data_IF_981282017882
#
_entry.id   IF_981282017882
#
_cell.length_a   1.000
_cell.length_b   1.000
_cell.length_c   1.000
_cell.angle_alpha   90.00
_cell.angle_beta   90.00
_cell.angle_gamma   90.00
#
_symmetry.space_group_name_H-M   'P 1'
#
loop_
_entity.id
_entity.type
_entity.pdbx_description
1 polymer ?
#
# COMPACT_ATOMS: atom_id res chain seq x y z
N UNK A 1 -5.41 10.44 10.70
CA UNK A 1 -4.38 9.21 11.15
C UNK A 1 -3.65 9.12 10.08
N UNK A 2 -2.03 8.61 10.15
CA UNK A 2 -0.89 8.53 9.55
C UNK A 2 -0.87 6.79 8.90
N UNK A 3 0.25 6.71 8.12
CA UNK A 3 0.43 5.50 7.92
C UNK A 3 1.38 5.92 7.49
N UNK A 4 2.21 4.21 7.84
CA UNK A 4 4.35 4.12 6.92
C UNK A 4 3.89 3.10 5.66
N UNK A 5 4.23 3.93 4.99
CA UNK A 5 4.01 3.07 3.47
C UNK A 5 5.34 3.18 2.13
N UNK A 6 5.94 2.45 1.66
CA UNK A 6 6.65 2.61 0.79
C UNK A 6 5.86 1.92 -0.67
N UNK A 7 6.66 2.77 -1.79
CA UNK A 7 6.76 2.41 -2.77
C UNK A 7 6.87 1.17 -3.75
N UNK A 8 6.29 0.09 -4.81
CA UNK A 8 6.50 -0.71 -5.32
C UNK A 8 8.06 -0.43 -6.05
N UNK A 9 8.68 0.40 -6.24
CA UNK A 9 9.33 0.89 -7.47
C UNK A 9 10.05 2.01 -7.28
N UNK A 10 11.41 2.71 -8.34
CA UNK A 10 11.97 3.65 -7.93
C UNK A 10 11.05 4.56 -8.39
N UNK A 11 10.22 5.06 -8.19
CA UNK A 11 9.35 6.42 -8.44
C UNK A 11 8.88 6.86 -6.67
N UNK A 12 8.43 8.20 -7.10
CA UNK A 12 8.60 8.38 -5.97
C UNK A 12 6.91 9.40 -6.25
N UNK A 13 6.08 9.32 -5.00
CA UNK A 13 4.32 10.05 -5.22
C UNK A 13 4.98 11.34 -4.14
N UNK A 14 3.95 12.04 -4.98
CA UNK A 14 3.38 13.41 -4.13
C UNK A 14 2.14 13.50 -3.66
N UNK A 15 1.53 13.73 -3.28
CA UNK A 15 -0.11 14.05 -2.57
C UNK A 15 -0.29 15.72 -2.69
N UNK A 16 -0.05 16.36 -3.42
CA UNK A 16 -0.35 18.14 -3.62
C UNK A 16 -1.71 18.29 -2.90
N UNK A 17 -3.07 17.34 -2.91
CA UNK A 17 -3.98 17.67 -2.37
C UNK A 17 -4.53 17.70 -0.99
N UNK A 18 -3.23 17.16 0.06
CA UNK A 18 -3.56 16.84 1.56
C UNK A 18 -1.85 17.47 2.02
N UNK A 19 -1.66 18.26 1.39
CA UNK A 19 -0.36 19.15 2.58
C UNK A 19 1.21 18.71 2.06
N UNK A 20 0.68 18.02 1.08
CA UNK A 20 2.18 18.00 -0.05
C UNK A 20 3.01 16.65 0.64
N UNK A 21 1.85 15.84 1.01
CA UNK A 21 2.64 14.68 1.31
C UNK A 21 3.98 13.71 0.60
N UNK A 22 4.90 13.30 0.77
CA UNK A 22 5.86 12.78 -0.06
C UNK A 22 6.39 11.31 0.39
N UNK A 23 5.94 10.30 -0.63
CA UNK A 23 6.44 8.97 -0.63
C UNK A 23 7.70 8.90 -1.22
N UNK A 24 8.62 8.60 -0.79
CA UNK A 24 10.50 8.71 -1.28
C UNK A 24 10.54 6.72 -1.85
N UNK A 25 11.06 7.56 -2.77
CA UNK A 25 11.15 5.79 -4.20
C UNK A 25 12.05 4.98 -3.10
N UNK A 26 13.17 5.16 -2.31
CA UNK A 26 14.32 4.11 -1.70
C UNK A 26 13.86 3.81 -0.48
N UNK A 27 13.04 4.68 0.29
CA UNK A 27 12.50 4.23 1.88
C UNK A 27 11.31 4.29 2.08
N UNK A 28 10.28 3.70 3.11
CA UNK A 28 9.70 4.05 3.93
C UNK A 28 9.16 5.46 3.85
N UNK A 29 8.06 5.91 4.11
CA UNK A 29 7.14 7.45 4.50
C UNK A 29 6.50 7.40 5.20
N UNK A 30 6.42 8.19 6.47
CA UNK A 30 4.88 8.85 6.94
C UNK A 30 4.20 9.21 6.14
N UNK A 31 2.59 9.48 5.45
CA UNK A 31 2.44 10.05 4.90
C UNK A 31 1.03 9.83 5.78
N UNK A 32 0.07 10.94 5.59
CA UNK A 32 -1.22 11.13 5.63
C UNK A 32 -2.00 10.22 5.09
N UNK A 33 -3.13 9.33 5.69
CA UNK A 33 -4.10 8.55 5.35
C UNK A 33 -4.85 9.61 4.25
N UNK A 34 -4.46 9.89 2.61
CA UNK A 34 -5.53 10.50 2.04
C UNK A 34 -6.27 9.34 0.95
N UNK A 35 -7.50 9.88 0.13
CA UNK A 35 -8.00 9.35 -0.81
C UNK A 35 -6.84 9.19 -1.79
N UNK A 36 -6.07 9.62 -1.87
CA UNK A 36 -5.11 9.30 -3.48
C UNK A 36 -4.10 8.55 -2.64
N UNK A 37 -3.84 8.46 -1.37
CA UNK A 37 -2.75 7.39 -1.08
C UNK A 37 -3.49 6.10 -0.97
N UNK A 38 -4.65 5.68 -0.57
CA UNK A 38 -5.42 4.64 -0.83
C UNK A 38 -5.72 4.15 -2.29
N UNK A 39 -5.95 4.70 -3.35
CA UNK A 39 -6.13 4.58 -4.50
C UNK A 39 -4.92 4.10 -4.96
N UNK A 40 -3.62 4.50 -4.45
CA UNK A 40 -2.28 4.11 -5.08
C UNK A 40 -2.10 3.05 -4.76
N UNK A 41 -2.28 2.58 -3.12
CA UNK A 41 -2.21 1.49 -2.27
C UNK A 41 -3.04 0.27 -3.30
N UNK A 42 -4.55 0.43 -3.89
CA UNK A 42 -5.42 -0.50 -4.26
C UNK A 42 -4.78 -0.76 -5.50
N UNK A 43 -4.27 0.22 -6.38
CA UNK A 43 -3.38 -0.05 -7.75
C UNK A 43 -2.37 -0.67 -7.57
N UNK A 44 -1.70 -1.39 -6.36
CA UNK A 44 -0.57 -1.33 -6.01
C UNK A 44 0.86 -1.13 -6.54
N UNK A 45 0.95 0.33 -6.18
CA UNK A 45 1.73 0.82 -6.81
C UNK A 45 2.55 1.17 -5.33
N UNK A 46 1.52 1.23 -4.62
CA UNK A 46 2.34 1.55 -2.93
C UNK A 46 1.52 0.16 -2.01
N UNK A 47 2.70 -0.36 -1.00
CA UNK A 47 2.84 -1.03 0.07
C UNK A 47 2.36 -0.14 0.85
N UNK A 48 1.48 -0.11 1.91
CA UNK A 48 1.35 0.30 3.08
C UNK A 48 1.81 -1.02 4.06
N UNK A 49 2.76 -0.37 5.15
CA UNK A 49 3.14 -1.36 6.24
C UNK A 49 2.89 -1.50 7.92
N UNK A 50 1.90 -0.09 8.36
CA UNK A 50 0.97 -0.45 9.15
C UNK A 50 0.42 1.42 8.90
N UNK A 51 -0.17 1.24 10.23
CA UNK A 51 -1.00 2.68 10.91
C UNK A 51 0.03 3.31 11.54
N UNK A 52 0.50 4.43 11.96
CA UNK A 52 1.05 5.18 12.83
C UNK A 52 0.15 6.16 13.20
N UNK A 53 0.58 6.69 14.52
CA UNK A 53 -0.34 7.73 15.67
C UNK A 53 -0.03 8.96 14.62
N UNK A 54 -0.75 9.75 14.95
CA UNK A 54 -0.78 11.25 14.31
C UNK A 54 0.50 12.03 14.35
N UNK A 55 0.87 12.01 15.65
CA UNK A 55 1.88 12.68 16.37
C UNK A 55 3.36 11.85 15.38
N UNK A 56 3.85 10.88 14.69
CA UNK A 56 4.59 10.01 13.69
C UNK A 56 4.99 11.23 12.73
N UNK A 57 6.46 11.79 12.97
CA UNK A 57 6.79 12.91 11.77
C UNK A 57 7.53 11.79 11.00
N UNK A 58 7.69 12.17 9.50
CA UNK A 58 8.30 11.29 8.46
C UNK A 58 9.50 11.67 8.46
N UNK A 59 10.05 13.08 8.91
CA UNK A 59 11.43 13.47 9.53
C UNK A 59 12.09 12.21 11.22
N UNK A 60 11.20 12.07 11.76
CA UNK A 60 11.67 11.11 12.93
C UNK A 60 11.77 9.94 12.56
N UNK A 61 11.03 9.27 11.45
CA UNK A 61 11.25 8.17 10.92
C UNK A 61 12.43 8.03 9.90
N UNK A 62 12.77 8.97 8.97
CA UNK A 62 13.96 8.97 8.53
C UNK A 62 15.27 9.13 9.20
N UNK A 63 15.50 9.62 10.63
CA UNK A 63 16.56 8.79 11.48
C UNK A 63 16.27 7.70 12.02
N UNK A 64 15.66 7.64 12.33
CA UNK A 64 15.46 6.19 13.08
C UNK A 64 15.82 4.70 11.71
N UNK A 65 15.79 5.14 10.40
CA UNK A 65 15.70 4.56 9.57
C UNK A 65 17.30 4.70 9.21
N UNK A 66 18.07 5.74 8.82
CA UNK A 66 19.38 5.79 8.70
C UNK A 66 20.28 5.78 9.97
N UNK A 67 19.51 5.21 11.10
CA UNK A 67 20.43 4.82 11.99
C UNK A 67 20.56 3.31 12.25
N UNK A 68 19.43 2.88 11.38
CA UNK A 68 19.03 1.01 11.69
C UNK A 68 19.76 0.65 10.28
N UNK A 69 20.50 -0.09 10.77
CA UNK A 69 21.27 -0.72 9.59
C UNK A 69 20.37 -1.76 8.81
N UNK A 70 19.43 -2.37 9.53
CA UNK A 70 18.41 -3.13 8.93
C UNK A 70 16.94 -2.55 8.67
N UNK A 71 16.29 -2.31 7.82
CA UNK A 71 15.24 -1.44 7.15
C UNK A 71 13.88 -2.41 7.95
N UNK A 72 14.00 -3.48 8.05
CA UNK A 72 12.95 -4.56 8.30
C UNK A 72 12.82 -3.86 9.82
N UNK A 73 13.65 -4.05 10.69
CA UNK A 73 13.91 -4.13 12.30
C UNK A 73 13.64 -2.26 12.61
N UNK A 74 13.97 -1.34 11.81
CA UNK A 74 13.81 -0.27 11.71
C UNK A 74 11.86 0.19 12.16
N UNK A 75 11.25 -0.23 10.68
CA UNK A 75 9.80 -0.65 10.55
C UNK A 75 9.07 -0.92 11.59
N UNK A 76 9.61 -2.27 11.98
CA UNK A 76 8.96 -2.61 13.15
C UNK A 76 9.24 -1.96 14.44
N UNK A 77 10.72 -1.44 14.93
CA UNK A 77 10.91 -0.62 15.87
C UNK A 77 9.98 0.43 15.95
N UNK A 78 9.72 1.24 14.63
CA UNK A 78 9.35 1.90 14.42
C UNK A 78 7.23 2.30 14.86
N UNK A 79 7.32 1.01 14.69
CA UNK A 79 5.67 0.51 14.26
C UNK A 79 5.38 0.35 15.82
N UNK A 80 6.15 -0.27 16.48
CA UNK A 80 6.29 -0.55 17.84
C UNK A 80 5.98 0.84 18.80
N UNK A 81 6.61 1.60 18.84
CA UNK A 81 7.41 2.96 19.07
C UNK A 81 5.91 3.99 19.08
N UNK A 82 4.92 4.08 17.91
CA UNK A 82 4.21 4.47 17.34
C UNK A 82 2.70 3.62 17.03
N UNK A 83 2.29 2.53 17.20
CA UNK A 83 1.26 1.78 17.05
C UNK A 83 0.28 2.51 17.56
N UNK A 84 -0.76 2.76 16.55
CA UNK A 84 -2.63 2.87 17.16
C UNK A 84 -3.37 2.32 17.57
N UNK A 85 -2.84 0.57 18.09
CA UNK A 85 -3.12 -0.75 17.56
C UNK A 85 -5.25 -0.81 17.98
N UNK A 86 -5.17 -1.32 17.34
CA UNK A 86 -5.15 -3.20 16.75
C UNK A 86 -4.94 -3.57 15.82
N UNK A 87 -4.16 -4.43 15.82
CA UNK A 87 -3.27 -5.18 14.53
C UNK A 87 -4.55 -6.37 13.96
N UNK A 88 -4.76 -6.24 12.69
CA UNK A 88 -5.48 -6.99 11.64
C UNK A 88 -3.53 -7.58 11.22
N UNK A 89 -3.37 -8.70 11.73
CA UNK A 89 -2.14 -9.72 11.09
C UNK A 89 -2.99 -9.92 9.78
N UNK A 90 -3.03 -9.54 8.47
CA UNK A 90 -2.82 -10.34 7.57
C UNK A 90 -2.28 -11.70 6.90
N UNK A 91 -2.44 -12.21 7.58
CA UNK A 91 -2.09 -13.88 6.97
C UNK A 91 -1.02 -13.89 6.02
N UNK A 92 -0.14 -14.64 5.95
CA UNK A 92 0.37 -14.81 4.32
C UNK A 92 -0.53 -15.87 3.42
N UNK A 93 -1.31 -15.23 2.30
CA UNK A 93 -1.89 -16.36 1.27
C UNK A 93 -1.02 -17.05 0.65
N UNK A 94 -0.49 -18.50 1.72
CA UNK A 94 0.16 -19.64 0.86
C UNK A 94 0.18 -19.69 -0.79
N UNK A 95 0.67 -19.70 -0.93
CA UNK A 95 1.24 -19.91 -2.93
C UNK A 95 0.66 -21.14 -3.14
N UNK A 96 -0.29 -21.53 -3.73
CA UNK A 96 -1.26 -22.62 -4.26
C UNK A 96 -1.04 -22.41 -6.07
N UNK A 97 -0.21 -23.00 -6.48
CA UNK A 97 0.56 -23.67 -7.65
C UNK A 97 -0.42 -24.51 -8.42
N UNK A 98 -1.26 -23.92 -8.91
CA UNK A 98 -2.58 -24.78 -10.00
C UNK A 98 -2.62 -24.39 -11.37
N UNK A 99 -1.94 -25.27 -12.36
CA UNK A 99 -2.29 -24.59 -13.56
C UNK A 99 -3.58 -25.53 -13.80
N UNK A 100 -4.70 -24.94 -14.87
CA UNK A 100 -5.79 -25.50 -15.49
C UNK A 100 -6.33 -24.41 -16.58
N UNK A 101 -5.15 -25.06 -17.61
CA UNK A 101 -5.85 -24.37 -19.01
C UNK A 101 -6.94 -25.51 -19.27
N UNK A 102 -7.89 -24.65 -19.88
CA UNK A 102 -9.04 -24.81 -20.97
C UNK A 102 -9.40 -23.98 -21.25
N UNK A 103 -9.39 -23.94 -23.01
CA UNK A 103 -10.44 -22.66 -23.67
C UNK A 103 -11.62 -23.74 -23.96
N UNK A 104 -12.79 -22.31 -24.11
CA UNK A 104 -13.91 -23.06 -25.13
C UNK A 104 -14.65 -21.30 -25.05
N UNK A 105 -14.16 -20.68 -26.97
CA UNK A 105 -15.31 -19.88 -27.26
C UNK A 105 -16.70 -20.45 -27.43
N UNK A 106 -17.63 -20.09 -27.29
CA UNK A 106 -19.13 -20.05 -27.98
C UNK A 106 -19.33 -18.59 -28.05
N UNK A 107 -19.74 -17.95 -29.40
CA UNK A 107 -20.42 -17.23 -29.79
C UNK A 107 -22.20 -18.24 -29.70
N UNK A 108 -23.18 -17.28 -28.77
CA UNK A 108 -24.70 -17.59 -29.67
C UNK A 108 -24.84 -16.40 -29.73
N UNK A 109 -25.65 -15.74 -31.10
CA UNK A 109 -26.59 -14.70 -31.41
C UNK A 109 -27.74 -15.06 -30.70
N UNK A 110 -28.65 -14.19 -30.35
CA UNK A 110 -29.99 -13.90 -30.30
C UNK A 110 -30.48 -12.86 -30.81
N UNK A 111 -30.90 -12.38 -32.09
CA UNK A 111 -31.58 -11.38 -33.03
C UNK A 111 -32.87 -11.93 -32.53
N UNK A 112 -33.95 -10.53 -32.45
CA UNK A 112 -34.82 -10.34 -32.66
C UNK A 112 -35.74 -10.47 -31.45
N UNK A 113 -36.47 -9.08 -30.78
CA UNK A 113 -37.90 -9.25 -30.88
C UNK A 113 -38.45 -7.21 -30.97
N UNK A 114 -39.52 -7.64 -31.61
CA UNK A 114 -40.19 -6.44 -32.47
C UNK A 114 -41.04 -5.47 -31.26
N UNK A 115 -41.56 -4.50 -31.38
CA UNK A 115 -42.56 -3.90 -30.79
C UNK A 115 -42.34 -2.48 -30.03
N UNK A 116 -43.06 -1.50 -30.10
CA UNK A 116 -44.25 -0.70 -31.04
C UNK A 116 -44.51 0.81 -31.80
#
# INVERSE_FOLDING_TARGET
>A
MKILCETNGSFQLIDFGNGGDIVAAERPSVVRGSPFISARAAIGQLKVLGNVADEATDEEFAEFFKSAEDSQLAVSSFLDAYSDEPTTKVAPKSKGRGKAKVEAETEVEAEVETGE
#
